data_IF_820488215518
#
_entry.id   IF_820488215518
#
_cell.length_a   1.000
_cell.length_b   1.000
_cell.length_c   1.000
_cell.angle_alpha   90.00
_cell.angle_beta   90.00
_cell.angle_gamma   90.00
#
_symmetry.space_group_name_H-M   'P 1'
#
loop_
_entity.id
_entity.type
_entity.pdbx_description
1 polymer ?
#
# COMPACT_ATOMS: atom_id res chain seq x y z
N UNK A 1 -8.50 13.62 21.10
CA UNK A 1 -7.23 13.19 21.15
C UNK A 1 -6.47 12.34 20.38
N UNK A 2 -6.05 13.02 19.19
CA UNK A 2 -5.45 11.77 18.61
C UNK A 2 -4.17 10.66 18.81
N UNK A 3 -4.84 9.73 19.15
CA UNK A 3 -3.68 8.77 20.04
C UNK A 3 -2.47 9.06 18.64
N UNK A 4 -1.02 9.70 18.76
CA UNK A 4 -0.28 9.28 18.00
C UNK A 4 0.83 7.44 18.46
N UNK A 5 -0.07 6.93 17.85
CA UNK A 5 0.33 5.70 17.94
C UNK A 5 2.08 5.68 17.33
N UNK A 6 3.13 5.99 17.65
CA UNK A 6 4.69 6.53 17.10
C UNK A 6 4.87 4.90 17.14
N UNK A 7 4.61 4.38 15.55
CA UNK A 7 5.11 2.44 15.78
C UNK A 7 6.48 3.14 15.32
N UNK A 8 7.47 2.19 15.61
CA UNK A 8 8.93 2.87 15.08
C UNK A 8 9.46 1.76 14.15
N UNK A 9 8.79 0.68 13.97
CA UNK A 9 8.48 -0.48 12.99
C UNK A 9 7.44 -1.30 12.95
N UNK A 10 7.14 -2.17 11.43
CA UNK A 10 6.56 -2.80 11.36
C UNK A 10 6.63 -4.31 12.48
N UNK A 11 5.49 -5.18 12.83
CA UNK A 11 5.65 -6.17 13.60
C UNK A 11 5.70 -7.40 12.69
N UNK A 12 6.47 -8.00 12.36
CA UNK A 12 6.21 -9.59 11.29
C UNK A 12 6.61 -10.81 11.92
N UNK A 13 6.36 -11.82 11.57
CA UNK A 13 6.66 -12.79 12.19
C UNK A 13 8.46 -13.58 11.35
N UNK A 14 8.54 -14.83 12.02
CA UNK A 14 9.59 -15.15 11.48
C UNK A 14 9.57 -15.39 9.70
N UNK A 15 8.20 -15.27 9.07
CA UNK A 15 8.88 -15.20 7.66
C UNK A 15 8.06 -14.11 7.25
N UNK A 16 8.65 -13.09 7.85
CA UNK A 16 8.67 -11.55 7.67
C UNK A 16 7.11 -11.46 7.32
N UNK A 17 6.07 -12.25 7.46
CA UNK A 17 4.24 -11.54 7.69
C UNK A 17 3.94 -10.76 8.56
N UNK A 18 3.74 -9.68 8.19
CA UNK A 18 2.99 -8.47 8.94
C UNK A 18 1.69 -8.92 9.98
N UNK A 19 1.95 -9.37 11.53
CA UNK A 19 1.18 -10.00 12.31
C UNK A 19 0.09 -9.24 12.67
N UNK A 20 0.11 -8.03 12.28
CA UNK A 20 -1.22 -6.75 12.53
C UNK A 20 -2.14 -6.82 11.62
N UNK A 21 -3.43 -7.28 11.89
CA UNK A 21 -5.02 -7.19 11.30
C UNK A 21 -4.97 -6.01 10.12
N UNK A 22 -4.94 -5.67 9.27
CA UNK A 22 -5.16 -4.58 8.58
C UNK A 22 -7.00 -4.60 7.96
N UNK A 23 -7.68 -3.88 8.55
CA UNK A 23 -8.99 -3.86 9.41
C UNK A 23 -9.77 -4.86 10.09
N UNK A 24 -11.15 -5.12 9.92
CA UNK A 24 -11.59 -6.13 10.83
C UNK A 24 -12.14 -7.59 10.09
N UNK A 25 -12.70 -8.50 10.26
CA UNK A 25 -13.26 -9.57 9.71
C UNK A 25 -14.37 -8.77 8.99
N UNK A 26 -15.33 -8.10 9.42
CA UNK A 26 -16.71 -7.40 9.08
C UNK A 26 -16.29 -6.02 7.84
N UNK A 27 -14.75 -5.75 8.13
CA UNK A 27 -14.22 -4.51 7.24
C UNK A 27 -13.07 -4.37 7.18
N UNK A 28 -12.42 -5.19 6.33
CA UNK A 28 -11.19 -5.46 6.37
C UNK A 28 -10.50 -4.54 4.58
N UNK A 29 -10.55 -3.32 5.80
CA UNK A 29 -10.20 -2.11 4.84
C UNK A 29 -9.45 -1.80 5.95
N UNK A 30 -8.23 -0.96 6.09
CA UNK A 30 -7.68 0.03 6.81
C UNK A 30 -6.66 0.99 6.03
N UNK A 31 -6.56 2.66 6.70
CA UNK A 31 -6.13 3.60 5.79
C UNK A 31 -5.30 3.96 7.01
N UNK A 32 -3.80 4.65 6.35
CA UNK A 32 -2.77 4.77 7.49
C UNK A 32 -2.43 6.28 6.77
N UNK A 33 -1.63 6.84 7.73
CA UNK A 33 -1.59 8.58 7.17
C UNK A 33 0.28 8.14 7.52
N UNK A 34 1.28 7.74 6.82
CA UNK A 34 2.04 7.54 7.35
C UNK A 34 3.46 8.20 6.63
N UNK A 35 4.49 8.94 7.39
CA UNK A 35 5.83 9.71 7.64
C UNK A 35 6.41 8.50 7.57
N UNK A 36 7.22 8.65 6.70
CA UNK A 36 8.69 7.51 7.00
C UNK A 36 9.75 7.56 8.04
N UNK A 37 9.69 9.15 8.06
CA UNK A 37 10.55 9.79 9.32
C UNK A 37 9.86 9.21 10.64
N UNK A 38 8.58 8.76 11.11
CA UNK A 38 8.08 7.99 12.00
C UNK A 38 8.72 6.87 12.53
N UNK A 39 9.54 6.11 11.26
CA UNK A 39 9.91 4.77 11.66
C UNK A 39 11.49 4.77 11.37
N UNK A 40 11.81 3.82 11.99
CA UNK A 40 13.56 3.44 12.46
C UNK A 40 14.22 3.86 11.38
N UNK A 41 15.23 4.38 10.89
CA UNK A 41 15.89 4.23 9.79
C UNK A 41 15.27 5.14 8.34
N UNK A 42 14.23 6.03 8.60
CA UNK A 42 13.18 6.16 7.81
C UNK A 42 12.56 5.24 6.86
N UNK A 43 12.37 4.26 7.51
CA UNK A 43 12.24 2.71 6.58
C UNK A 43 11.02 1.97 7.44
N UNK A 44 10.34 1.55 6.47
CA UNK A 44 9.12 0.17 6.26
C UNK A 44 10.01 -0.66 6.17
N UNK A 45 10.97 -1.52 6.89
CA UNK A 45 11.27 -2.65 6.47
C UNK A 45 10.50 -4.07 5.72
N UNK A 46 11.47 -4.94 5.16
CA UNK A 46 10.62 -6.04 5.05
C UNK A 46 9.41 -6.99 5.33
N UNK A 47 8.51 -7.10 4.63
CA UNK A 47 7.36 -7.19 5.05
C UNK A 47 6.48 -7.67 4.24
N UNK A 48 5.19 -8.56 4.38
CA UNK A 48 4.30 -8.92 3.60
C UNK A 48 2.93 -9.07 4.06
N UNK A 49 2.18 -9.03 2.97
CA UNK A 49 0.63 -9.64 4.07
C UNK A 49 -0.27 -9.84 2.76
N UNK A 50 -1.40 -10.48 3.05
CA UNK A 50 -2.37 -11.03 2.31
C UNK A 50 -3.08 -9.62 1.26
N UNK A 51 -3.30 -8.50 2.12
CA UNK A 51 -4.28 -7.34 1.42
C UNK A 51 -3.10 -6.84 0.44
N UNK A 52 -4.42 -6.52 -0.37
CA UNK A 52 -4.01 -5.41 -1.83
C UNK A 52 -3.57 -4.10 -0.79
N UNK A 53 -2.59 -3.27 -1.29
CA UNK A 53 -1.94 -2.05 -1.20
C UNK A 53 -1.92 -1.42 -2.35
N UNK A 54 -2.13 0.20 -2.09
CA UNK A 54 -2.78 1.64 -2.59
C UNK A 54 -1.51 2.54 -1.61
N UNK A 55 -0.61 3.20 -2.43
CA UNK A 55 0.13 3.84 -1.59
C UNK A 55 0.13 5.44 -2.31
N UNK A 56 0.26 6.19 -1.91
CA UNK A 56 0.24 7.25 -2.69
C UNK A 56 1.07 8.48 -2.09
N UNK A 57 2.48 8.95 -3.04
CA UNK A 57 3.57 9.67 -2.63
C UNK A 57 3.00 11.52 -2.53
N UNK A 58 2.26 11.53 -1.14
CA UNK A 58 1.89 13.17 -1.19
C UNK A 58 3.35 14.14 -1.02
N UNK A 59 4.19 14.06 -0.43
CA UNK A 59 5.52 14.66 -0.52
C UNK A 59 6.50 13.63 -0.15
N UNK A 60 8.16 14.10 -0.78
CA UNK A 60 9.12 13.32 -0.70
C UNK A 60 9.38 12.75 -1.82
N UNK A 61 10.78 11.69 -1.91
CA UNK A 61 10.89 10.67 -2.43
C UNK A 61 11.23 9.32 -1.67
N UNK A 62 10.23 8.66 -2.14
CA UNK A 62 10.17 7.22 -1.47
C UNK A 62 11.28 5.94 -2.65
N UNK A 63 12.03 4.96 -1.90
CA UNK A 63 12.32 4.25 -2.59
C UNK A 63 11.52 2.84 -2.37
N UNK A 64 11.39 1.94 -3.16
CA UNK A 64 10.37 0.77 -2.61
C UNK A 64 11.35 -0.52 -3.11
N UNK A 65 11.71 -1.74 -2.50
CA UNK A 65 11.78 -2.47 -3.04
C UNK A 65 10.54 -3.73 -2.79
N UNK A 66 10.38 -4.44 -4.33
CA UNK A 66 9.67 -5.70 -3.86
C UNK A 66 10.55 -6.42 -4.46
N UNK A 67 10.68 -7.16 -3.88
CA UNK A 67 11.42 -8.44 -4.71
C UNK A 67 12.60 -8.29 -4.89
N UNK A 68 13.11 -8.46 -6.05
CA UNK A 68 14.89 -7.99 -6.28
C UNK A 68 14.73 -6.06 -6.89
N UNK A 69 13.65 -6.10 -7.20
CA UNK A 69 13.76 -4.89 -7.98
C UNK A 69 13.50 -3.83 -7.38
N UNK A 70 14.09 -2.44 -7.66
CA UNK A 70 13.69 -1.26 -6.26
C UNK A 70 13.94 0.17 -7.78
N UNK A 71 12.83 0.26 -7.06
CA UNK A 71 12.20 1.78 -7.76
C UNK A 71 12.33 3.31 -7.35
N UNK A 72 12.37 4.02 -7.36
CA UNK A 72 11.82 4.96 -7.12
C UNK A 72 10.49 5.78 -7.49
N UNK A 73 9.92 6.28 -6.43
CA UNK A 73 8.24 7.30 -6.81
C UNK A 73 8.69 8.35 -5.83
N UNK A 74 8.54 9.34 -7.10
CA UNK A 74 8.56 10.92 -6.97
C UNK A 74 7.19 11.61 -6.06
N UNK A 75 6.90 12.45 -5.49
CA UNK A 75 5.97 13.34 -5.23
C UNK A 75 4.81 12.90 -6.30
N UNK A 76 3.43 12.95 -5.93
CA UNK A 76 2.22 12.93 -6.84
C UNK A 76 2.72 11.56 -7.76
N UNK A 77 2.52 10.77 -7.14
CA UNK A 77 3.11 9.17 -8.13
C UNK A 77 2.30 8.32 -6.91
N UNK A 78 2.06 7.16 -7.57
CA UNK A 78 1.79 6.04 -6.30
C UNK A 78 2.40 4.58 -6.87
N UNK A 79 1.60 3.67 -6.10
CA UNK A 79 2.27 2.21 -6.48
C UNK A 79 0.92 1.29 -5.69
N UNK A 80 0.50 0.53 -6.61
CA UNK A 80 0.00 -0.88 -6.43
C UNK A 80 0.74 -2.13 -5.73
N UNK A 81 0.64 -2.70 -4.45
CA UNK A 81 1.34 -3.88 -4.05
C UNK A 81 0.33 -5.49 -3.98
N UNK A 82 0.41 -5.79 -4.98
CA UNK A 82 -0.13 -7.12 -5.01
C UNK A 82 -0.02 -7.70 -3.57
N UNK A 83 -1.17 -8.83 -3.51
CA UNK A 83 -1.36 -9.46 -2.17
C UNK A 83 0.03 -10.87 -2.34
N UNK A 84 0.89 -10.93 -0.95
CA UNK A 84 1.92 -11.46 -0.56
C UNK A 84 3.27 -11.45 -1.02
N UNK A 85 3.18 -10.26 -1.77
CA UNK A 85 4.05 -9.80 -2.72
C UNK A 85 5.52 -8.95 -1.42
N UNK A 86 6.72 -9.50 -1.05
CA UNK A 86 7.72 -9.08 -0.18
C UNK A 86 7.92 -7.72 -0.68
N UNK A 87 7.70 -6.61 0.30
CA UNK A 87 8.18 -5.30 -0.08
C UNK A 87 8.54 -4.75 1.07
N UNK A 88 9.31 -3.30 0.83
CA UNK A 88 9.85 -2.50 1.98
C UNK A 88 9.84 -0.98 0.90
N UNK A 89 10.10 0.04 1.97
CA UNK A 89 9.65 1.59 1.61
C UNK A 89 10.69 2.09 2.71
N UNK A 90 11.30 3.34 2.04
CA UNK A 90 12.65 4.13 2.62
C UNK A 90 12.27 5.28 2.14
N UNK A 91 12.90 6.13 2.79
CA UNK A 91 13.50 7.79 2.18
C UNK A 91 14.65 8.19 3.06
N UNK A 92 15.58 8.85 2.50
CA UNK A 92 16.60 9.68 2.88
C UNK A 92 16.67 10.47 3.78
N UNK A 93 15.31 11.43 3.56
CA UNK A 93 15.01 11.85 4.55
C UNK A 93 13.62 12.25 5.01
N UNK A 94 12.06 12.55 5.23
CA UNK A 94 11.25 12.17 5.19
C UNK A 94 10.40 11.99 3.75
N UNK A 95 9.03 11.21 4.18
CA UNK A 95 8.11 11.46 3.08
C UNK A 95 6.66 10.80 3.70
N UNK A 96 5.79 11.33 3.14
CA UNK A 96 4.50 11.35 3.38
C UNK A 96 3.97 10.79 2.03
N UNK A 97 3.66 9.41 2.98
CA UNK A 97 2.99 8.22 2.42
C UNK A 97 1.48 7.70 2.91
N UNK A 98 0.57 8.81 2.47
CA UNK A 98 -0.91 7.77 2.73
C UNK A 98 -1.20 6.72 1.94
N UNK A 99 -1.44 5.75 3.05
CA UNK A 99 -2.37 4.47 2.11
C UNK A 99 -3.08 3.91 2.77
N UNK A 100 -3.42 2.69 2.07
CA UNK A 100 -4.77 2.05 2.47
C UNK A 100 -4.86 0.41 1.87
N UNK A 101 -5.07 -0.03 2.49
CA UNK A 101 -5.07 -2.04 2.80
C UNK A 101 -6.45 -2.98 2.30
N UNK A 102 -6.55 -3.19 1.51
CA UNK A 102 -7.96 -3.82 1.80
C UNK A 102 -7.64 -5.69 1.78
N UNK A 103 -8.54 -6.34 2.06
CA UNK A 103 -8.51 -7.91 1.11
C UNK A 103 -9.15 -7.83 0.40
N UNK A 104 -8.89 -8.89 -0.71
CA UNK A 104 -9.63 -8.71 -2.12
C UNK A 104 -10.78 -8.77 -2.26
N UNK A 105 -11.40 -9.60 -1.33
CA UNK A 105 -13.30 -10.07 -0.75
C UNK A 105 -13.97 -8.59 -0.14
N UNK A 106 -12.92 -7.75 -0.09
CA UNK A 106 -13.31 -6.29 0.14
C UNK A 106 -14.16 -5.51 -1.26
N UNK A 107 -13.52 -5.57 -2.49
CA UNK A 107 -14.05 -5.24 -3.60
C UNK A 107 -14.91 -5.77 -4.17
N UNK A 108 -15.49 -7.34 -4.26
CA UNK A 108 -16.22 -7.72 -4.62
C UNK A 108 -16.61 -9.17 -3.51
N UNK A 109 -17.93 -9.83 -4.02
CA UNK A 109 -18.10 -10.67 -3.24
C UNK A 109 -17.27 -11.64 -3.96
N UNK A 110 -16.52 -12.77 -3.12
CA UNK A 110 -15.46 -14.09 -4.09
C UNK A 110 -16.66 -14.78 -5.18
N UNK A 111 -17.39 -15.18 -4.72
CA UNK A 111 -18.63 -15.75 -6.15
C UNK A 111 -19.02 -15.10 -6.92
N UNK A 112 -19.40 -13.60 -6.97
CA UNK A 112 -19.47 -12.78 -7.97
C UNK A 112 -18.97 -12.61 -9.01
N UNK A 113 -19.33 -12.09 -10.22
CA UNK A 113 -18.89 -12.51 -11.62
C UNK A 113 -17.95 -11.09 -11.60
N UNK A 114 -17.85 -10.02 -11.12
CA UNK A 114 -17.16 -8.57 -11.05
C UNK A 114 -15.46 -9.55 -9.96
N UNK A 115 -16.06 -10.52 -8.91
CA UNK A 115 -14.37 -10.48 -8.22
C UNK A 115 -13.42 -11.87 -9.11
N UNK A 116 -14.50 -12.73 -9.89
CA UNK A 116 -13.82 -14.05 -10.77
C UNK A 116 -13.17 -13.58 -11.88
N UNK A 117 -13.61 -12.10 -12.57
CA UNK A 117 -13.27 -12.16 -13.71
C UNK A 117 -12.69 -10.82 -13.58
N UNK A 118 -12.68 -9.92 -12.46
CA UNK A 118 -11.35 -8.49 -12.84
C UNK A 118 -10.51 -8.47 -11.06
N UNK A 119 -10.92 -9.12 -10.13
CA UNK A 119 -9.87 -9.26 -8.61
C UNK A 119 -9.09 -10.42 -8.73
N UNK A 120 -9.82 -11.65 -8.89
CA UNK A 120 -9.18 -13.14 -8.66
C UNK A 120 -7.85 -12.91 -9.87
N UNK A 121 -8.22 -12.67 -11.23
CA UNK A 121 -6.90 -12.47 -12.29
C UNK A 121 -5.61 -11.85 -11.76
N UNK A 122 -5.93 -10.94 -11.01
CA UNK A 122 -4.88 -9.50 -10.71
C UNK A 122 -4.00 -10.51 -9.40
N UNK A 123 -4.85 -11.06 -8.23
CA UNK A 123 -4.45 -11.84 -6.89
C UNK A 123 -3.69 -12.96 -7.49
N UNK A 124 -3.99 -14.04 -8.82
CA UNK A 124 -3.52 -15.04 -8.53
C UNK A 124 -2.38 -14.85 -10.10
N UNK A 125 -1.85 -13.51 -10.22
CA UNK A 125 -1.29 -13.32 -11.79
C UNK A 125 0.39 -12.89 -10.64
N UNK A 126 1.24 -13.50 -11.73
CA UNK A 126 2.61 -13.00 -11.24
C UNK A 126 2.96 -11.63 -11.15
N UNK A 127 2.16 -10.29 -11.53
CA UNK A 127 2.50 -8.99 -11.32
C UNK A 127 2.30 -9.12 -9.50
N UNK A 128 3.63 -8.53 -9.19
CA UNK A 128 3.87 -8.41 -8.05
C UNK A 128 3.62 -6.52 -7.87
N UNK A 129 3.50 -5.42 -8.69
CA UNK A 129 3.56 -4.20 -8.13
C UNK A 129 2.68 -3.39 -9.78
N UNK A 130 1.63 -2.29 -9.77
CA UNK A 130 2.18 -1.48 -10.53
C UNK A 130 2.48 -0.13 -10.37
N UNK A 131 2.95 0.66 -10.76
CA UNK A 131 3.17 1.84 -11.07
C UNK A 131 1.87 3.01 -11.43
N UNK A 132 1.73 3.92 -10.37
CA UNK A 132 0.44 4.82 -11.08
C UNK A 132 1.57 6.68 -11.35
N UNK A 133 1.30 6.87 -12.80
CA UNK A 133 2.49 8.44 -13.03
C UNK A 133 1.87 9.39 -12.87
N UNK A 134 1.97 10.17 -13.03
CA UNK A 134 0.62 11.82 -13.50
C UNK A 134 0.53 12.00 -14.78
N UNK A 135 2.04 11.53 -15.61
CA UNK A 135 1.83 11.90 -17.05
C UNK A 135 0.96 11.05 -18.16
N UNK A 136 0.85 9.73 -17.50
CA UNK A 136 0.06 9.41 -17.94
C UNK A 136 -1.80 9.19 -17.51
N UNK A 137 -2.39 9.31 -18.63
CA UNK A 137 -3.98 9.49 -18.57
C UNK A 137 -4.52 9.02 -17.74
N UNK A 138 -4.35 7.61 -17.76
CA UNK A 138 -5.15 6.80 -17.21
C UNK A 138 -4.99 6.45 -15.46
N UNK A 139 -3.76 6.68 -15.33
CA UNK A 139 -2.91 6.46 -14.51
C UNK A 139 -3.20 7.80 -13.55
N UNK A 140 -3.01 8.85 -13.85
CA UNK A 140 -3.50 9.61 -13.33
C UNK A 140 -4.70 9.94 -12.85
N UNK A 141 -5.49 9.54 -13.84
CA UNK A 141 -6.82 9.10 -12.93
C UNK A 141 -7.36 7.91 -12.13
N UNK A 142 -6.49 7.27 -12.10
CA UNK A 142 -6.07 6.14 -10.94
C UNK A 142 -5.54 6.99 -9.60
N UNK A 143 -4.46 7.81 -9.72
CA UNK A 143 -4.05 8.32 -8.82
C UNK A 143 -5.39 9.74 -7.99
N UNK A 144 -5.97 9.87 -8.79
CA UNK A 144 -7.38 10.99 -8.23
C UNK A 144 -8.23 10.45 -7.73
N UNK A 145 -8.50 9.45 -7.91
CA UNK A 145 -9.37 8.45 -7.04
C UNK A 145 -8.35 7.95 -5.85
N UNK A 146 -7.39 7.66 -6.11
CA UNK A 146 -6.51 7.18 -4.72
C UNK A 146 -7.01 8.09 -3.78
N UNK A 147 -6.82 9.80 -4.07
CA UNK A 147 -6.46 10.89 -3.11
C UNK A 147 -8.13 11.42 -2.97
N UNK A 148 -9.28 10.57 -3.59
CA UNK A 148 -10.41 10.67 -2.83
C UNK A 148 -10.95 10.07 -2.25
N UNK A 149 -10.30 8.77 -2.04
CA UNK A 149 -10.21 7.55 -1.19
C UNK A 149 -9.72 8.38 -0.20
N UNK A 150 -8.26 9.00 0.26
CA UNK A 150 -7.78 8.94 1.10
C UNK A 150 -8.27 10.06 2.16
N UNK A 151 -9.09 11.38 1.14
CA UNK A 151 -9.58 12.34 1.50
C UNK A 151 -11.04 12.08 2.34
N UNK A 152 -11.67 11.15 1.92
CA UNK A 152 -13.24 10.61 2.77
C UNK A 152 -12.67 10.00 3.66
N UNK A 153 -11.12 9.56 4.02
CA UNK A 153 -11.26 9.04 5.58
C UNK A 153 -10.45 10.22 6.56
N UNK A 154 -11.01 11.52 6.51
CA UNK A 154 -10.39 11.92 7.69
C UNK A 154 -11.57 13.29 7.76
#
# INVERSE_FOLDING_TARGET
MKETNVYTKIITDENLMETIPHGSQDYPFRYYYEHLAQFDFNCIDWHWHTELEFVYVQSGTVTVWIGEKQLELPSDSGIFINSKFLHRFSSPVDAVIPNFLCMPSFLAATDSYIYQNYVKPIISSNIPFWIFRREISWQARVLDLMKQIISAQT
#
